data_IF_940599542082
#
_entry.id   IF_940599542082
#
_cell.length_a   1.000
_cell.length_b   1.000
_cell.length_c   1.000
_cell.angle_alpha   90.00
_cell.angle_beta   90.00
_cell.angle_gamma   90.00
#
_symmetry.space_group_name_H-M   'P 1'
#
loop_
_entity.id
_entity.type
_entity.pdbx_description
1 polymer ?
#
# COMPACT_ATOMS: atom_id res chain seq x y z
N UNK A 1 19.81 29.90 68.79
CA UNK A 1 19.11 30.74 67.59
C UNK A 1 19.87 30.23 66.49
N UNK A 2 19.24 29.08 65.82
CA UNK A 2 20.30 28.83 64.06
C UNK A 2 19.02 28.94 63.14
N UNK A 3 19.27 29.88 62.99
CA UNK A 3 17.78 30.00 61.62
C UNK A 3 18.45 28.64 60.26
N UNK A 4 17.05 27.75 60.04
CA UNK A 4 17.00 26.87 59.06
C UNK A 4 16.95 28.05 57.85
N UNK A 5 17.70 27.51 57.03
CA UNK A 5 17.27 28.36 55.61
C UNK A 5 16.67 27.23 54.83
N UNK A 6 15.38 27.60 54.55
CA UNK A 6 14.29 26.72 53.86
C UNK A 6 15.47 27.18 52.56
N UNK A 7 15.63 25.97 51.58
CA UNK A 7 15.84 25.67 50.30
C UNK A 7 14.17 25.98 49.28
N UNK A 8 14.39 27.11 48.79
CA UNK A 8 13.05 26.92 48.06
C UNK A 8 12.68 25.53 46.98
N UNK A 9 12.01 24.78 47.52
CA UNK A 9 11.28 24.20 46.21
C UNK A 9 11.26 23.92 45.01
N UNK A 10 12.01 23.74 44.09
CA UNK A 10 11.65 24.18 42.70
C UNK A 10 10.22 23.32 42.82
N UNK A 11 9.49 23.72 41.95
CA UNK A 11 8.18 23.25 41.61
C UNK A 11 9.27 22.52 39.99
N UNK A 12 7.64 21.88 39.69
CA UNK A 12 8.14 21.12 38.40
C UNK A 12 8.95 21.70 37.09
N UNK A 13 9.79 21.71 36.18
CA UNK A 13 10.64 22.70 35.32
C UNK A 13 8.95 23.00 34.66
N UNK A 14 8.82 24.39 33.94
CA UNK A 14 7.84 24.47 32.94
C UNK A 14 7.86 23.59 32.32
N UNK A 15 6.54 22.45 31.75
CA UNK A 15 6.41 21.67 30.73
C UNK A 15 6.00 22.46 29.60
N UNK A 16 7.04 22.76 28.83
CA UNK A 16 6.67 22.99 27.51
C UNK A 16 5.41 22.47 26.82
N UNK A 17 4.57 22.80 26.33
CA UNK A 17 3.20 22.98 25.86
C UNK A 17 3.57 21.73 25.17
N UNK A 18 3.40 20.93 24.72
CA UNK A 18 3.75 19.56 23.21
C UNK A 18 2.27 19.43 22.94
N UNK A 19 2.11 20.38 21.99
CA UNK A 19 1.10 21.12 20.59
C UNK A 19 0.72 19.51 19.37
N UNK A 20 1.02 18.38 20.40
CA UNK A 20 0.83 16.82 19.49
C UNK A 20 -0.68 16.72 19.11
N UNK A 21 -0.73 15.91 18.30
CA UNK A 21 -2.09 14.92 18.05
C UNK A 21 -2.45 14.45 19.51
N UNK A 22 -3.72 14.43 19.28
CA UNK A 22 -4.55 13.61 20.65
C UNK A 22 -4.66 11.94 20.01
N UNK A 23 -4.79 11.28 21.14
CA UNK A 23 -4.76 10.21 21.59
C UNK A 23 -6.18 9.44 20.09
N UNK A 24 -7.12 10.28 20.47
CA UNK A 24 -8.50 9.93 19.82
C UNK A 24 -8.54 9.51 18.08
N UNK A 25 -7.80 11.28 18.08
CA UNK A 25 -7.59 11.14 16.36
C UNK A 25 -6.47 10.07 15.89
N UNK A 26 -5.46 9.78 16.57
CA UNK A 26 -4.57 8.28 16.26
C UNK A 26 -4.83 7.10 15.97
N UNK A 27 -6.17 6.53 16.95
CA UNK A 27 -6.84 5.50 17.04
C UNK A 27 -7.93 5.29 15.96
N UNK A 28 -8.82 6.67 15.55
CA UNK A 28 -9.48 6.74 14.87
C UNK A 28 -9.01 6.72 13.24
N UNK A 29 -8.00 7.34 12.85
CA UNK A 29 -7.33 7.11 11.54
C UNK A 29 -6.22 5.55 11.93
N UNK A 30 -6.11 5.01 12.86
CA UNK A 30 -5.48 3.48 12.84
C UNK A 30 -5.84 2.75 12.52
N UNK A 31 -7.68 2.41 12.93
CA UNK A 31 -8.51 1.37 13.05
C UNK A 31 -9.46 1.80 11.41
N UNK A 32 -9.94 2.87 11.14
CA UNK A 32 -9.85 3.37 9.88
C UNK A 32 -9.46 2.77 8.46
N UNK A 33 -8.10 2.82 8.68
CA UNK A 33 -7.20 2.44 7.46
C UNK A 33 -7.06 1.16 7.79
N UNK A 34 -7.18 0.11 8.77
CA UNK A 34 -7.07 -1.35 9.12
C UNK A 34 -8.27 -1.74 8.50
N UNK A 35 -9.91 -1.18 8.92
CA UNK A 35 -11.01 -1.66 8.05
C UNK A 35 -10.42 -1.45 6.59
N UNK A 36 -10.62 -0.37 6.08
CA UNK A 36 -10.23 -0.12 4.78
C UNK A 36 -9.38 -1.41 4.47
N UNK A 37 -8.06 -1.90 4.71
CA UNK A 37 -7.12 -2.95 4.40
C UNK A 37 -8.01 -3.42 4.59
N UNK A 38 -8.69 -3.98 5.70
CA UNK A 38 -9.40 -6.10 5.74
C UNK A 38 -10.38 -6.17 4.54
N UNK A 39 -10.65 -4.71 4.16
CA UNK A 39 -12.57 -4.96 3.35
C UNK A 39 -11.48 -4.91 2.15
N UNK A 40 -10.24 -4.45 1.56
CA UNK A 40 -9.74 -4.55 0.43
C UNK A 40 -8.59 -5.90 -0.11
N UNK A 41 -7.99 -6.13 1.25
CA UNK A 41 -7.77 -7.56 0.93
C UNK A 41 -8.94 -8.78 0.98
N UNK A 42 -9.97 -8.51 1.95
CA UNK A 42 -11.17 -9.62 1.51
C UNK A 42 -11.51 -9.73 0.42
N UNK A 43 -12.00 -8.75 -0.61
CA UNK A 43 -12.37 -8.31 -2.03
C UNK A 43 -11.32 -9.12 -2.86
N UNK A 44 -10.09 -8.65 -2.46
CA UNK A 44 -8.89 -8.90 -3.27
C UNK A 44 -8.79 -10.89 -3.20
N UNK A 45 -9.38 -11.45 -1.93
CA UNK A 45 -9.00 -12.85 -1.81
C UNK A 45 -10.62 -13.21 -2.44
N UNK A 46 -12.02 -12.84 -2.60
CA UNK A 46 -12.67 -12.87 -2.84
C UNK A 46 -12.75 -13.05 -4.43
N UNK A 47 -12.07 -12.10 -5.35
CA UNK A 47 -11.71 -12.15 -6.64
C UNK A 47 -10.94 -13.14 -7.14
N UNK A 48 -9.75 -13.94 -6.53
CA UNK A 48 -9.46 -14.50 -6.71
C UNK A 48 -9.92 -15.96 -6.40
N UNK A 49 -10.38 -16.24 -5.43
CA UNK A 49 -10.73 -17.81 -4.92
C UNK A 49 -11.93 -17.79 -5.78
N UNK A 50 -13.16 -17.03 -5.80
CA UNK A 50 -14.53 -17.11 -6.19
C UNK A 50 -14.54 -17.05 -7.42
N UNK A 51 -14.09 -15.40 -7.89
CA UNK A 51 -14.35 -15.05 -9.18
C UNK A 51 -13.31 -15.75 -10.27
N UNK A 52 -11.93 -16.10 -10.03
CA UNK A 52 -11.14 -16.06 -11.12
C UNK A 52 -10.30 -17.46 -10.47
N UNK A 53 -11.57 -18.26 -9.75
CA UNK A 53 -11.19 -19.73 -9.72
C UNK A 53 -9.89 -20.26 -10.08
N UNK A 54 -8.52 -19.38 -9.44
CA UNK A 54 -7.49 -19.43 -9.44
C UNK A 54 -6.94 -19.57 -7.75
N UNK A 55 -5.55 -20.65 -7.72
CA UNK A 55 -4.88 -20.64 -6.05
C UNK A 55 -4.31 -19.43 -6.05
N UNK A 56 -4.00 -19.79 -4.10
CA UNK A 56 -3.24 -18.15 -3.76
C UNK A 56 -1.99 -18.56 -4.69
N UNK A 57 -1.77 -17.03 -4.36
CA UNK A 57 -0.36 -17.07 -4.88
C UNK A 57 0.78 -16.64 -3.62
N UNK A 58 1.88 -16.53 -3.90
CA UNK A 58 2.99 -16.00 -2.75
C UNK A 58 2.57 -14.47 -2.01
N UNK A 59 2.18 -13.29 -3.10
CA UNK A 59 1.67 -12.42 -2.80
C UNK A 59 0.47 -12.38 -2.03
N UNK A 60 -0.25 -13.00 -2.30
CA UNK A 60 -1.97 -13.01 -1.43
C UNK A 60 -1.23 -13.51 -0.10
N UNK A 61 0.11 -14.46 0.39
CA UNK A 61 0.30 -14.68 1.29
C UNK A 61 1.08 -13.66 2.36
N UNK A 62 1.88 -12.65 1.48
CA UNK A 62 2.32 -11.71 1.89
C UNK A 62 1.39 -10.38 2.29
N UNK A 63 0.40 -10.24 1.68
CA UNK A 63 -0.56 -9.23 2.28
C UNK A 63 -1.35 -9.58 3.19
N UNK A 64 -1.41 -11.27 3.66
CA UNK A 64 -2.17 -11.84 4.87
C UNK A 64 -1.25 -11.15 6.17
N UNK A 65 -0.21 -11.60 5.65
CA UNK A 65 0.94 -11.62 7.02
C UNK A 65 0.91 -9.74 7.19
N UNK A 66 1.07 -9.32 6.03
CA UNK A 66 1.22 -7.74 6.05
C UNK A 66 -0.05 -6.79 6.63
N UNK A 67 -1.31 -7.66 6.30
CA UNK A 67 -2.58 -6.97 7.56
C UNK A 67 -2.27 -7.60 9.02
N UNK A 68 -2.03 -8.62 8.97
CA UNK A 68 -1.82 -9.20 10.35
C UNK A 68 -0.97 -8.41 11.57
N UNK A 69 0.27 -8.05 11.23
CA UNK A 69 1.40 -7.09 11.22
C UNK A 69 0.45 -6.09 11.16
N UNK A 70 -0.14 -5.39 10.57
CA UNK A 70 -0.96 -4.24 10.76
C UNK A 70 -1.89 -3.67 11.64
N UNK A 71 -2.36 -4.80 11.90
CA UNK A 71 -3.55 -4.40 12.84
C UNK A 71 -3.15 -4.81 14.10
N UNK A 72 -1.82 -5.39 14.44
CA UNK A 72 -0.93 -5.56 15.57
C UNK A 72 -0.75 -4.19 16.07
N UNK A 73 0.38 -3.51 15.51
CA UNK A 73 1.10 -2.23 15.05
C UNK A 73 -0.37 -1.38 15.57
N UNK A 74 -1.41 -1.19 15.06
CA UNK A 74 -2.63 -0.21 15.72
C UNK A 74 -3.52 -0.56 16.65
N UNK A 75 -3.22 -1.76 17.49
CA UNK A 75 -3.56 -2.62 18.73
C UNK A 75 -2.10 -1.81 19.72
N UNK A 76 -1.42 -2.08 19.24
CA UNK A 76 0.02 -1.27 19.86
C UNK A 76 -0.47 -0.41 20.43
N UNK A 77 -1.10 0.23 19.40
CA UNK A 77 -1.11 2.06 19.70
C UNK A 77 -2.93 2.19 20.33
N UNK A 78 -2.94 1.22 20.33
CA UNK A 78 -4.45 1.34 21.70
C UNK A 78 -3.74 1.48 22.81
N UNK A 79 -2.97 0.50 23.23
CA UNK A 79 -2.53 0.01 24.46
C UNK A 79 -1.40 1.10 24.97
N UNK A 80 -0.76 2.09 23.96
CA UNK A 80 -0.41 3.00 24.09
C UNK A 80 -1.00 4.02 24.81
N UNK A 81 -2.48 3.97 24.38
CA UNK A 81 -3.03 5.15 24.67
C UNK A 81 -3.85 4.88 25.81
N UNK A 82 -4.54 3.66 25.85
CA UNK A 82 -4.57 3.43 27.41
C UNK A 82 -3.68 4.27 28.51
N UNK A 83 -2.92 3.65 28.30
CA UNK A 83 -1.43 3.86 29.30
C UNK A 83 -0.86 5.02 29.26
N UNK A 84 -2.15 6.05 29.11
CA UNK A 84 -2.09 7.87 29.02
C UNK A 84 -0.84 7.85 27.90
N UNK A 85 0.31 6.90 27.17
CA UNK A 85 1.56 7.23 26.66
C UNK A 85 0.90 8.60 25.41
N UNK A 86 -0.16 8.44 24.73
CA UNK A 86 -0.36 9.05 23.70
C UNK A 86 -0.90 10.76 23.78
N UNK A 87 -0.94 10.99 25.10
CA UNK A 87 -1.66 12.20 25.41
C UNK A 87 -0.59 13.10 24.84
N UNK A 88 -1.58 14.48 24.12
CA UNK A 88 -0.28 15.71 23.02
C UNK A 88 0.92 16.07 24.33
N UNK A 89 0.77 15.89 26.12
CA UNK A 89 1.08 16.52 26.73
C UNK A 89 2.97 15.68 27.00
N UNK A 90 2.91 14.42 26.71
CA UNK A 90 3.63 13.44 26.94
C UNK A 90 5.00 13.42 25.54
N UNK A 91 6.01 13.96 26.25
CA UNK A 91 7.25 14.19 25.48
C UNK A 91 8.03 12.41 25.49
N UNK A 92 8.37 12.14 24.11
CA UNK A 92 9.18 11.03 24.08
C UNK A 92 10.08 10.78 25.03
N UNK A 93 10.37 11.54 25.45
CA UNK A 93 11.49 11.56 26.66
C UNK A 93 10.30 10.81 27.94
N UNK A 94 8.95 10.73 28.11
CA UNK A 94 8.11 10.88 28.89
C UNK A 94 7.88 11.68 30.12
N UNK A 95 8.77 12.89 29.67
CA UNK A 95 8.18 14.24 30.18
C UNK A 95 6.66 14.63 30.02
N UNK A 96 5.99 15.02 31.34
CA UNK A 96 4.75 15.25 31.37
C UNK A 96 3.49 14.10 31.69
N UNK A 97 4.40 12.97 31.56
CA UNK A 97 3.10 11.88 31.75
C UNK A 97 2.88 11.79 33.38
N UNK A 98 1.14 11.50 32.93
CA UNK A 98 1.09 11.46 34.43
C UNK A 98 -0.21 10.49 34.75
N UNK A 99 0.26 9.71 34.06
CA UNK A 99 0.12 7.87 34.19
C UNK A 99 1.12 7.82 35.87
N UNK A 100 0.68 6.50 36.48
CA UNK A 100 1.86 5.49 37.14
C UNK A 100 3.13 5.42 36.48
N UNK A 101 4.33 5.96 37.26
CA UNK A 101 5.01 5.81 36.55
C UNK A 101 5.78 4.11 36.84
N UNK A 102 5.13 3.31 37.59
CA UNK A 102 5.35 1.94 37.80
C UNK A 102 5.24 0.98 35.52
N UNK A 103 3.92 1.83 35.31
CA UNK A 103 3.64 1.46 33.62
C UNK A 103 4.66 2.11 32.53
N UNK A 104 5.65 2.96 32.87
CA UNK A 104 7.15 3.30 31.97
C UNK A 104 7.84 1.89 31.35
N UNK A 105 7.97 1.18 31.95
CA UNK A 105 8.72 0.29 31.68
C UNK A 105 8.17 -0.83 30.58
N UNK A 106 6.75 -0.32 30.94
CA UNK A 106 5.49 -1.55 30.44
C UNK A 106 5.03 -0.71 28.83
N UNK A 107 5.34 0.75 28.96
CA UNK A 107 5.12 1.20 27.11
C UNK A 107 6.44 1.34 26.45
N UNK A 108 7.64 1.15 26.97
CA UNK A 108 8.82 1.19 26.38
C UNK A 108 8.51 -0.14 26.15
N UNK A 109 8.62 -1.34 26.65
CA UNK A 109 8.35 -2.78 25.86
C UNK A 109 7.51 -2.44 24.89
N UNK A 110 6.26 -2.18 25.37
CA UNK A 110 5.69 -2.08 24.08
C UNK A 110 5.63 -1.64 22.60
N UNK A 111 6.43 -0.45 22.69
CA UNK A 111 7.08 0.38 21.94
C UNK A 111 8.06 -0.36 21.02
N UNK A 112 9.08 -1.08 21.78
CA UNK A 112 10.41 -1.79 21.06
C UNK A 112 9.53 -2.98 20.77
N UNK A 113 8.54 -3.73 21.27
CA UNK A 113 8.06 -4.62 20.46
C UNK A 113 6.84 -5.07 19.07
N UNK A 114 6.57 -3.52 19.27
CA UNK A 114 5.92 -2.70 17.82
C UNK A 114 6.65 -2.84 16.57
N UNK A 115 8.41 -2.48 16.96
CA UNK A 115 9.12 -2.35 16.27
C UNK A 115 8.86 -3.53 14.68
N UNK A 116 8.90 -4.86 15.37
CA UNK A 116 8.81 -6.15 14.84
C UNK A 116 7.91 -5.99 13.39
N UNK A 117 6.20 -5.76 14.38
CA UNK A 117 5.30 -5.81 13.03
C UNK A 117 5.22 -4.52 12.18
N UNK A 118 6.08 -3.62 12.59
CA UNK A 118 6.03 -2.36 11.82
C UNK A 118 6.69 -2.66 10.57
N UNK A 119 8.03 -3.22 10.96
CA UNK A 119 8.95 -3.62 9.59
C UNK A 119 8.29 -4.76 9.22
N UNK A 120 7.88 -5.72 9.81
CA UNK A 120 6.54 -6.90 9.25
C UNK A 120 5.89 -6.16 7.99
N UNK A 121 4.94 -5.32 8.58
CA UNK A 121 4.39 -4.58 7.20
C UNK A 121 4.24 -3.78 6.29
N UNK A 122 5.35 -3.11 6.57
CA UNK A 122 6.09 -2.49 5.90
C UNK A 122 6.98 -3.31 4.29
N UNK A 123 7.73 -4.18 4.71
CA UNK A 123 8.35 -5.39 3.87
C UNK A 123 7.64 -6.06 3.32
N UNK A 124 6.38 -6.41 3.82
CA UNK A 124 5.64 -8.07 3.53
C UNK A 124 4.66 -6.97 2.45
N UNK A 125 3.78 -5.49 2.49
CA UNK A 125 3.31 -5.09 1.55
C UNK A 125 3.94 -4.84 0.78
N UNK A 126 4.85 -3.88 0.61
CA UNK A 126 5.96 -4.16 -0.58
C UNK A 126 6.17 -5.46 -1.71
N UNK A 127 6.73 -6.25 -0.71
CA UNK A 127 6.73 -7.93 -1.30
C UNK A 127 5.94 -8.30 -1.81
N UNK A 128 4.17 -8.05 -1.24
CA UNK A 128 3.14 -8.31 -2.03
C UNK A 128 3.05 -7.78 -3.59
N UNK A 129 3.00 -6.17 -3.18
CA UNK A 129 3.28 -5.52 -4.80
C UNK A 129 4.44 -5.81 -5.63
N UNK A 130 5.61 -6.39 -5.65
CA UNK A 130 6.51 -6.80 -6.16
C UNK A 130 6.26 -7.71 -6.63
N UNK A 131 5.84 -8.96 -5.89
CA UNK A 131 5.66 -10.34 -6.22
C UNK A 131 3.98 -10.33 -7.55
N UNK A 132 3.06 -9.14 -7.04
CA UNK A 132 2.13 -9.27 -8.00
C UNK A 132 2.79 -8.42 -9.41
N UNK A 133 3.89 -7.36 -9.48
CA UNK A 133 4.89 -6.83 -10.87
C UNK A 133 4.97 -8.50 -11.41
N UNK A 134 5.69 -9.26 -10.50
CA UNK A 134 6.21 -10.53 -11.39
C UNK A 134 5.66 -11.05 -12.06
N UNK A 135 3.88 -11.05 -11.93
CA UNK A 135 3.02 -11.14 -12.39
C UNK A 135 2.18 -10.70 -13.47
N UNK A 136 2.20 -9.57 -13.52
CA UNK A 136 1.91 -8.29 -14.66
C UNK A 136 2.88 -8.19 -15.88
N UNK A 137 4.23 -8.26 -15.46
CA UNK A 137 5.19 -8.52 -16.43
C UNK A 137 5.31 -9.63 -17.27
N UNK A 138 4.49 -9.95 -18.30
CA UNK A 138 4.85 -10.32 -19.03
C UNK A 138 6.43 -10.51 -19.67
N UNK A 139 6.76 -12.12 -19.91
CA UNK A 139 8.26 -12.33 -20.03
C UNK A 139 9.05 -11.32 -21.33
N UNK A 140 8.33 -11.03 -21.57
CA UNK A 140 8.93 -10.26 -23.12
C UNK A 140 9.79 -9.22 -23.13
N UNK A 141 9.75 -8.76 -21.93
CA UNK A 141 10.39 -7.16 -21.56
C UNK A 141 11.42 -7.34 -20.63
N UNK A 142 12.71 -8.14 -21.16
CA UNK A 142 13.79 -8.80 -20.81
C UNK A 142 14.72 -7.50 -19.80
N UNK A 143 14.49 -6.32 -20.05
CA UNK A 143 15.40 -4.69 -19.18
C UNK A 143 14.44 -4.44 -18.00
N UNK A 144 12.67 -5.07 -17.96
CA UNK A 144 11.81 -4.13 -17.08
C UNK A 144 12.15 -5.74 -16.39
N UNK A 145 12.35 -6.71 -16.70
CA UNK A 145 12.57 -7.90 -15.75
C UNK A 145 13.70 -7.93 -15.05
N UNK A 146 14.76 -7.13 -15.46
CA UNK A 146 15.91 -7.13 -15.06
C UNK A 146 16.02 -6.46 -13.32
N UNK A 147 15.47 -5.24 -13.99
CA UNK A 147 15.17 -3.84 -13.12
C UNK A 147 13.92 -4.61 -11.78
N UNK A 148 13.16 -5.09 -12.11
CA UNK A 148 12.10 -5.90 -10.89
C UNK A 148 12.88 -6.87 -10.19
N UNK A 149 14.06 -7.53 -10.44
CA UNK A 149 14.86 -8.67 -10.00
C UNK A 149 15.44 -7.95 -8.79
N UNK A 150 16.16 -6.86 -9.61
CA UNK A 150 17.20 -6.36 -8.50
C UNK A 150 16.45 -5.95 -7.71
N UNK A 151 15.53 -4.67 -7.98
CA UNK A 151 14.30 -4.56 -6.62
C UNK A 151 14.31 -5.76 -5.94
N UNK A 152 13.65 -6.52 -5.83
CA UNK A 152 13.44 -7.91 -5.36
C UNK A 152 13.98 -8.16 -4.79
N UNK A 153 15.43 -8.53 -5.27
CA UNK A 153 16.77 -8.86 -4.28
C UNK A 153 17.31 -8.23 -3.11
N UNK A 154 17.00 -6.48 -3.21
CA UNK A 154 17.56 -5.15 -3.28
C UNK A 154 16.59 -5.55 -1.36
N UNK A 155 14.98 -5.61 -2.04
CA UNK A 155 13.95 -5.34 -1.05
C UNK A 155 14.06 -6.72 0.15
N UNK A 156 14.20 -8.04 -0.36
CA UNK A 156 15.10 -9.23 0.04
C UNK A 156 15.94 -8.76 0.90
N UNK A 157 16.87 -8.55 0.65
CA UNK A 157 18.73 -8.09 1.58
C UNK A 157 17.90 -6.91 2.59
N UNK A 158 17.46 -6.02 2.38
CA UNK A 158 17.14 -4.89 3.34
C UNK A 158 16.27 -5.64 3.97
N UNK A 159 15.34 -6.11 3.75
CA UNK A 159 14.21 -6.99 4.88
C UNK A 159 15.18 -7.92 5.85
N UNK A 160 16.23 -8.64 5.56
CA UNK A 160 16.55 -9.84 5.90
C UNK A 160 17.44 -8.92 7.04
N UNK A 161 18.37 -7.61 6.60
CA UNK A 161 18.96 -6.83 7.04
C UNK A 161 18.49 -6.12 8.42
N UNK A 162 17.30 -5.50 8.15
CA UNK A 162 16.73 -4.66 9.45
C UNK A 162 15.91 -5.69 10.12
N UNK A 163 15.77 -7.05 9.78
CA UNK A 163 15.39 -7.82 11.00
C UNK A 163 16.64 -8.56 11.89
N UNK A 164 18.22 -8.53 11.35
CA UNK A 164 19.06 -9.08 11.63
C UNK A 164 19.32 -7.65 12.68
N UNK A 165 19.63 -6.58 12.36
CA UNK A 165 19.86 -5.55 12.90
C UNK A 165 19.29 -4.99 13.81
N UNK A 166 17.79 -5.44 13.69
CA UNK A 166 16.59 -5.17 14.96
C UNK A 166 16.97 -6.13 16.47
N UNK A 167 17.39 -7.20 15.73
CA UNK A 167 17.32 -8.61 16.62
C UNK A 167 18.86 -8.73 17.46
N UNK A 168 19.84 -7.90 16.96
CA UNK A 168 21.13 -7.94 16.95
C UNK A 168 21.51 -6.08 17.73
N UNK A 169 20.57 -5.14 18.06
CA UNK A 169 20.12 -3.93 18.67
C UNK A 169 20.92 -4.20 19.97
N UNK A 170 20.64 -5.25 20.33
CA UNK A 170 21.43 -5.23 21.99
C UNK A 170 21.01 -6.75 22.81
N UNK A 171 22.48 -6.93 23.09
CA UNK A 171 22.05 -8.65 23.31
C UNK A 171 22.27 -8.68 25.07
N UNK A 172 21.44 -8.97 25.98
CA UNK A 172 20.63 -9.74 25.76
C UNK A 172 19.32 -8.98 25.50
N UNK A 173 18.41 -9.25 24.65
CA UNK A 173 17.14 -8.40 24.20
C UNK A 173 16.45 -7.95 25.67
N UNK A 174 16.51 -8.31 26.22
CA UNK A 174 15.75 -8.04 27.85
C UNK A 174 15.83 -6.87 28.21
N UNK A 175 17.40 -6.39 28.27
CA UNK A 175 18.00 -5.15 28.03
C UNK A 175 17.05 -4.00 28.06
N UNK A 176 17.09 -4.27 26.56
CA UNK A 176 16.33 -2.97 26.32
C UNK A 176 15.25 -2.57 27.01
N UNK A 177 14.65 -2.81 27.69
CA UNK A 177 13.25 -2.63 28.56
C UNK A 177 14.14 -1.87 29.34
N UNK A 178 14.27 -3.12 30.45
CA UNK A 178 14.90 -2.61 31.73
C UNK A 178 16.01 -1.25 31.61
N UNK A 179 15.76 -0.18 31.66
CA UNK A 179 16.69 0.76 32.09
C UNK A 179 17.77 0.82 33.19
N UNK A 180 17.92 0.07 33.50
CA UNK A 180 19.28 -0.65 34.48
C UNK A 180 20.22 0.38 33.98
N UNK A 181 21.10 0.97 34.94
CA UNK A 181 22.50 1.38 34.83
C UNK A 181 23.68 0.29 34.73
N UNK A 182 24.11 0.75 33.39
CA UNK A 182 25.12 -0.32 33.49
C UNK A 182 24.46 -1.54 32.00
N UNK A 183 23.63 -1.53 31.17
CA UNK A 183 22.93 -1.45 30.15
C UNK A 183 23.81 -1.68 29.16
N UNK A 184 24.00 -2.66 28.52
CA UNK A 184 24.94 -2.73 27.09
C UNK A 184 25.01 -1.73 25.79
N UNK A 185 23.62 -1.54 25.97
CA UNK A 185 22.95 -0.55 24.58
C UNK A 185 23.83 0.95 24.75
N UNK A 186 24.51 1.25 24.23
CA UNK A 186 24.53 2.55 23.73
C UNK A 186 23.59 3.14 23.07
N UNK A 187 23.11 4.23 23.26
CA UNK A 187 21.82 5.00 22.71
C UNK A 187 22.40 5.54 21.72
N UNK A 188 23.76 5.72 21.40
CA UNK A 188 24.40 6.13 20.55
C UNK A 188 24.15 4.52 18.86
N UNK A 189 24.40 3.63 19.31
CA UNK A 189 24.23 2.52 18.50
C UNK A 189 22.99 2.14 17.86
N UNK A 190 21.87 2.23 19.17
CA UNK A 190 20.16 2.47 18.59
C UNK A 190 20.16 3.64 17.77
N UNK A 191 20.26 5.28 17.67
CA UNK A 191 20.17 5.95 16.64
C UNK A 191 21.01 5.29 15.52
N UNK A 192 21.90 4.87 15.07
CA UNK A 192 22.89 4.85 13.77
C UNK A 192 22.32 3.47 13.18
N UNK A 193 21.42 2.71 13.97
CA UNK A 193 20.77 1.29 13.82
C UNK A 193 19.60 2.43 13.16
N UNK A 194 18.69 2.61 13.28
CA UNK A 194 17.38 3.51 13.43
C UNK A 194 17.55 4.15 11.98
N UNK A 195 18.53 4.52 12.26
CA UNK A 195 18.84 5.88 10.58
C UNK A 195 19.42 4.36 9.51
N UNK A 196 20.25 3.53 9.84
CA UNK A 196 20.19 2.39 8.53
C UNK A 196 19.11 1.84 7.93
N UNK A 197 18.17 1.69 9.24
CA UNK A 197 16.81 0.37 8.79
C UNK A 197 15.76 1.68 8.20
N UNK A 198 15.50 2.73 8.29
CA UNK A 198 14.96 3.88 7.74
C UNK A 198 15.39 4.20 6.60
N UNK A 199 16.70 4.60 6.54
CA UNK A 199 17.24 4.88 4.84
C UNK A 199 17.27 3.78 3.81
N UNK A 200 17.29 2.09 4.46
CA UNK A 200 17.05 0.91 3.71
C UNK A 200 15.46 0.67 2.89
N UNK A 201 14.31 1.31 4.35
CA UNK A 201 13.09 1.56 3.69
C UNK A 201 12.86 2.34 3.29
N UNK A 202 13.20 3.64 3.41
CA UNK A 202 12.67 4.80 2.45
C UNK A 202 13.64 4.62 0.35
N UNK A 203 14.58 3.56 0.23
CA UNK A 203 15.18 3.40 -0.59
C UNK A 203 14.38 2.31 -1.14
N UNK A 204 13.64 1.24 -0.31
CA UNK A 204 13.23 0.22 -1.51
C UNK A 204 11.53 0.98 -1.09
N UNK A 205 11.16 1.98 -0.82
CA UNK A 205 10.01 2.71 -1.06
C UNK A 205 10.17 3.30 -2.41
N UNK A 206 11.65 4.85 -2.79
CA UNK A 206 11.95 5.03 -4.24
C UNK A 206 11.65 3.98 -4.95
N UNK A 207 12.48 2.13 -5.30
CA UNK A 207 12.36 1.39 -5.87
C UNK A 207 11.13 1.32 -6.62
N UNK A 208 10.44 1.06 -5.60
CA UNK A 208 9.11 0.35 -5.73
C UNK A 208 8.19 1.53 -6.58
N UNK A 209 8.33 2.43 -6.37
CA UNK A 209 7.52 3.23 -6.59
C UNK A 209 8.49 4.36 -8.21
N UNK A 210 9.21 3.78 -8.62
CA UNK A 210 9.76 4.20 -9.72
C UNK A 210 9.68 2.63 -11.00
N UNK A 211 9.19 1.45 -10.39
CA UNK A 211 8.69 0.88 -11.20
C UNK A 211 7.27 1.16 -12.23
N UNK A 212 6.18 1.72 -11.78
CA UNK A 212 5.29 1.79 -12.53
C UNK A 212 5.53 2.99 -13.26
N UNK A 213 6.44 3.70 -13.36
CA UNK A 213 6.44 4.60 -13.79
C UNK A 213 7.99 5.09 -14.99
N UNK A 214 8.37 4.01 -14.63
CA UNK A 214 9.02 3.77 -16.17
C UNK A 214 7.98 2.70 -17.02
N UNK A 215 7.32 2.13 -16.92
CA UNK A 215 6.52 1.24 -17.67
C UNK A 215 5.55 1.48 -18.29
N UNK A 216 4.86 3.06 -18.01
CA UNK A 216 3.47 3.92 -18.39
C UNK A 216 4.06 4.34 -19.69
N UNK A 217 5.69 5.01 -20.48
CA UNK A 217 5.23 5.77 -21.64
C UNK A 217 5.10 4.79 -22.94
N UNK A 218 6.03 3.06 -22.68
CA UNK A 218 5.93 3.04 -24.00
C UNK A 218 4.92 1.81 -24.34
N UNK A 219 3.33 1.84 -23.49
CA UNK A 219 2.33 0.61 -23.66
C UNK A 219 1.46 1.78 -23.89
N UNK A 220 0.48 2.04 -25.22
CA UNK A 220 -0.98 2.44 -25.47
C UNK A 220 -1.68 2.26 -24.98
N UNK A 221 -2.09 2.30 -23.53
CA UNK A 221 -2.49 2.06 -22.18
C UNK A 221 -3.85 2.76 -22.38
N UNK A 222 -4.87 2.40 -22.35
CA UNK A 222 -6.31 3.52 -21.99
C UNK A 222 -5.99 4.11 -20.82
N UNK A 223 -6.82 5.39 -21.00
CA UNK A 223 -6.81 6.89 -19.96
C UNK A 223 -7.24 6.12 -18.69
N UNK A 224 -8.17 5.50 -18.32
CA UNK A 224 -8.65 5.29 -17.48
C UNK A 224 -7.57 4.30 -15.84
N UNK A 225 -6.36 3.45 -17.17
CA UNK A 225 -5.74 2.56 -16.36
C UNK A 225 -4.20 4.07 -16.02
N UNK A 226 -4.05 4.73 -17.35
CA UNK A 226 -3.71 5.52 -16.76
C UNK A 226 -3.09 6.77 -15.68
N UNK A 227 -4.63 7.19 -15.25
CA UNK A 227 -5.07 7.61 -14.14
C UNK A 227 -4.65 6.90 -12.89
N UNK A 228 -5.24 5.25 -12.82
CA UNK A 228 -4.74 4.28 -11.93
C UNK A 228 -3.60 4.52 -11.15
N UNK A 229 -2.64 4.75 -12.35
CA UNK A 229 -1.00 4.44 -12.00
C UNK A 229 -0.79 5.89 -11.51
N UNK A 230 -1.15 7.45 -12.14
CA UNK A 230 -0.79 8.46 -11.27
C UNK A 230 -1.32 8.37 -10.11
N UNK A 231 -2.37 8.44 -9.69
CA UNK A 231 -2.84 7.85 -8.10
C UNK A 231 -2.15 7.05 -7.12
N UNK A 232 -1.48 6.04 -7.92
CA UNK A 232 -1.10 5.55 -7.08
C UNK A 232 0.85 5.98 -6.90
N UNK A 233 0.72 6.25 -7.55
CA UNK A 233 1.91 6.83 -7.46
C UNK A 233 1.92 8.27 -6.59
N UNK A 234 1.12 8.62 -6.63
CA UNK A 234 0.86 10.09 -5.45
C UNK A 234 0.55 9.22 -4.57
N UNK A 235 0.23 8.20 -4.09
CA UNK A 235 -0.41 7.78 -3.09
C UNK A 235 1.24 7.05 -2.08
N UNK A 236 2.10 6.75 -3.40
CA UNK A 236 2.75 6.57 -2.40
C UNK A 236 4.60 7.54 -2.29
N UNK A 237 4.07 8.26 -2.88
CA UNK A 237 4.75 9.31 -2.67
C UNK A 237 4.61 9.91 -1.06
N UNK A 238 3.02 10.38 -0.99
CA UNK A 238 2.87 10.66 0.53
C UNK A 238 3.32 9.32 1.42
N UNK A 239 3.10 8.24 1.23
CA UNK A 239 3.57 6.98 2.42
C UNK A 239 5.15 7.18 2.58
N UNK A 240 6.14 8.25 1.41
CA UNK A 240 7.64 8.50 1.47
C UNK A 240 7.39 9.47 2.63
N UNK A 241 6.66 10.77 2.62
CA UNK A 241 6.54 11.31 2.96
C UNK A 241 6.19 11.11 4.47
N UNK A 242 5.47 10.68 4.87
CA UNK A 242 5.17 9.69 6.09
C UNK A 242 6.50 9.15 6.93
N UNK A 243 7.40 8.31 5.59
CA UNK A 243 7.88 7.59 6.49
C UNK A 243 9.14 8.54 6.63
N UNK A 244 9.62 10.09 6.21
CA UNK A 244 11.00 11.43 6.27
C UNK A 244 10.31 12.08 7.25
N UNK A 245 9.05 12.36 7.69
CA UNK A 245 8.76 12.74 8.80
C UNK A 245 8.69 12.03 10.29
N UNK A 246 8.51 10.48 10.53
CA UNK A 246 8.70 9.70 11.09
C UNK A 246 9.95 9.90 11.21
N UNK A 247 10.81 9.88 10.41
CA UNK A 247 12.17 9.77 10.41
C UNK A 247 12.76 10.97 11.28
N UNK A 248 12.53 11.89 11.01
CA UNK A 248 12.70 13.28 11.76
C UNK A 248 12.09 13.37 13.11
N UNK A 249 11.28 13.03 13.19
CA UNK A 249 10.50 13.12 14.86
C UNK A 249 11.77 12.59 15.64
N UNK A 250 11.60 11.44 15.24
CA UNK A 250 12.16 10.35 16.27
C UNK A 250 14.20 11.05 16.14
N UNK A 251 14.82 11.12 14.88
CA UNK A 251 16.02 11.63 15.00
C UNK A 251 15.75 12.72 16.34
N UNK A 252 15.24 13.74 15.81
CA UNK A 252 15.18 14.72 16.49
C UNK A 252 15.40 14.65 18.61
N UNK A 253 13.86 13.40 18.66
CA UNK A 253 13.31 13.05 19.80
C UNK A 253 15.10 12.74 20.39
N UNK A 254 15.78 12.00 19.61
CA UNK A 254 17.12 10.95 20.14
C UNK A 254 18.43 11.89 20.57
N UNK A 255 18.16 13.14 19.65
CA UNK A 255 18.96 14.56 20.42
C UNK A 255 18.14 15.04 21.15
N UNK A 256 17.57 15.32 21.89
CA UNK A 256 17.17 15.76 22.68
C UNK A 256 16.06 17.27 22.93
N UNK A 257 15.62 16.89 21.50
CA UNK A 257 14.81 17.51 21.11
C UNK A 257 13.36 17.46 21.53
N UNK A 258 12.60 18.12 22.14
CA UNK A 258 11.05 17.91 22.40
C UNK A 258 10.07 17.35 21.71
N UNK A 259 9.88 16.67 21.40
CA UNK A 259 9.09 15.70 20.59
C UNK A 259 8.05 14.74 21.45
N UNK A 260 6.53 15.78 20.77
CA UNK A 260 5.71 14.63 21.50
C UNK A 260 5.36 12.94 21.06
N UNK A 261 4.97 12.33 22.14
CA UNK A 261 5.53 10.55 22.08
C UNK A 261 4.35 10.37 20.85
N UNK A 262 3.09 11.09 20.40
CA UNK A 262 2.29 10.79 19.63
C UNK A 262 2.17 11.05 18.33
N UNK A 263 3.29 12.37 18.27
CA UNK A 263 3.19 12.42 17.07
C UNK A 263 4.42 11.71 15.64
N UNK A 264 5.52 10.81 16.26
CA UNK A 264 5.86 9.50 15.22
C UNK A 264 5.12 8.41 15.49
N UNK A 265 3.86 8.61 16.50
CA UNK A 265 3.48 7.18 16.50
C UNK A 265 2.11 7.36 15.45
N UNK A 266 2.12 8.64 14.96
CA UNK A 266 0.82 8.83 13.56
C UNK A 266 1.58 8.68 12.74
N UNK A 267 2.25 8.91 12.65
CA UNK A 267 3.70 8.95 11.17
C UNK A 267 3.33 7.83 10.55
N UNK A 268 4.42 7.11 12.45
CA UNK A 268 4.08 5.16 11.30
C UNK A 268 3.13 4.55 11.20
N UNK A 269 1.87 4.65 11.59
CA UNK A 269 0.75 4.33 11.71
C UNK A 269 -0.17 4.53 10.32
N UNK A 270 0.20 5.85 9.88
CA UNK A 270 -0.15 6.29 8.55
C UNK A 270 0.54 5.50 7.62
N UNK A 271 1.74 5.94 7.87
CA UNK A 271 3.30 4.90 6.47
C UNK A 271 2.59 3.12 6.59
N UNK A 272 2.70 2.54 7.72
CA UNK A 272 2.55 1.13 7.56
C UNK A 272 1.11 0.72 6.72
N UNK A 273 -0.11 1.62 7.57
CA UNK A 273 -1.43 0.99 7.02
C UNK A 273 -2.13 2.06 5.64
N UNK A 274 -1.78 2.87 5.32
CA UNK A 274 -1.53 3.54 3.83
C UNK A 274 -0.67 2.65 2.69
N UNK A 275 0.12 2.13 2.93
CA UNK A 275 1.46 1.10 2.77
C UNK A 275 0.61 -0.24 2.06
N UNK A 276 0.01 -0.82 2.90
CA UNK A 276 -0.59 -1.70 3.26
C UNK A 276 -2.02 -1.86 2.41
N UNK A 277 -2.62 -0.30 2.22
CA UNK A 277 -3.91 -0.28 1.02
C UNK A 277 -3.42 0.13 0.06
N UNK A 278 -2.27 0.94 -0.23
CA UNK A 278 -1.98 0.63 -1.09
C UNK A 278 -1.20 -0.50 -2.17
N UNK A 279 -0.69 -1.47 -0.92
CA UNK A 279 -0.11 -3.24 -1.77
C UNK A 279 -1.40 -4.02 -2.22
N UNK A 280 -2.82 -3.33 -2.25
CA UNK A 280 -3.80 -4.00 -2.26
C UNK A 280 -4.23 -3.52 -3.82
N UNK A 281 -4.17 -2.60 -3.97
CA UNK A 281 -4.95 -1.57 -4.88
C UNK A 281 -4.94 -2.00 -6.33
N UNK A 282 -3.51 -2.73 -6.27
CA UNK A 282 -3.38 -3.46 -8.30
C UNK A 282 -4.21 -4.58 -8.53
N UNK A 283 -4.11 -5.70 -7.34
CA UNK A 283 -4.93 -6.81 -7.33
C UNK A 283 -6.46 -6.31 -7.54
N UNK A 284 -6.85 -5.03 -7.14
CA UNK A 284 -8.40 -4.87 -6.97
C UNK A 284 -8.60 -4.25 -8.73
N UNK A 285 -7.78 -3.49 -9.36
CA UNK A 285 -8.00 -3.42 -10.58
C UNK A 285 -9.57 -4.37 -11.80
N UNK A 286 -9.78 -5.06 -11.61
CA UNK A 286 -10.65 -6.22 -12.14
C UNK A 286 -12.10 -5.82 -11.69
N UNK A 287 -11.93 -5.59 -10.70
CA UNK A 287 -13.57 -4.63 -10.18
C UNK A 287 -13.65 -3.32 -10.69
N UNK A 288 -12.47 -2.32 -11.13
CA UNK A 288 -12.17 -1.12 -11.18
C UNK A 288 -13.31 -1.08 -12.89
N UNK A 289 -12.53 -2.01 -13.87
CA UNK A 289 -13.00 -2.02 -14.98
C UNK A 289 -14.51 -2.60 -15.20
N UNK A 290 -14.74 -3.40 -14.27
CA UNK A 290 -15.96 -4.10 -14.43
C UNK A 290 -17.12 -3.00 -13.68
N UNK A 291 -16.91 -2.15 -12.91
CA UNK A 291 -18.16 -1.21 -13.03
C UNK A 291 -18.39 -0.59 -13.74
N UNK A 292 -17.04 0.16 -14.53
CA UNK A 292 -17.10 1.18 -15.20
C UNK A 292 -17.98 0.53 -16.53
N UNK A 293 -17.57 -0.99 -16.56
CA UNK A 293 -18.64 -1.33 -17.78
C UNK A 293 -20.01 -1.54 -18.01
N UNK A 294 -20.60 -1.58 -16.30
CA UNK A 294 -21.97 -2.10 -15.90
C UNK A 294 -22.73 -0.71 -16.11
N UNK A 295 -22.01 0.61 -15.84
CA UNK A 295 -22.20 2.09 -15.99
C UNK A 295 -22.47 2.56 -17.24
N UNK A 296 -21.40 2.00 -18.52
CA UNK A 296 -21.55 2.28 -19.25
C UNK A 296 -22.62 1.36 -20.46
N UNK A 297 -23.01 0.44 -20.28
CA UNK A 297 -23.83 -0.46 -20.91
C UNK A 297 -25.34 -0.07 -19.95
N UNK A 298 -25.55 0.48 -18.97
CA UNK A 298 -26.84 1.04 -18.63
C UNK A 298 -27.03 2.41 -19.58
N UNK A 299 -26.32 3.62 -19.84
CA UNK A 299 -26.30 4.35 -20.95
C UNK A 299 -26.66 4.17 -22.40
N UNK A 300 -26.59 2.71 -23.07
CA UNK A 300 -26.81 2.47 -23.75
C UNK A 300 -27.99 1.67 -24.57
N UNK A 301 -29.20 1.86 -23.75
CA UNK A 301 -30.32 1.53 -24.13
C UNK A 301 -31.23 2.31 -24.71
N UNK A 302 -30.93 3.38 -24.70
CA UNK A 302 -31.61 5.18 -24.85
C UNK A 302 -31.35 5.25 -26.47
N UNK A 303 -30.54 5.00 -27.05
CA UNK A 303 -30.58 5.63 -28.71
C UNK A 303 -30.77 4.15 -29.45
N UNK A 304 -31.52 2.99 -29.13
CA UNK A 304 -31.65 1.91 -29.88
C UNK A 304 -32.90 2.44 -30.11
N UNK A 305 -34.09 2.94 -29.37
CA UNK A 305 -35.46 3.08 -29.50
C UNK A 305 -35.33 4.14 -30.06
N UNK A 306 -34.85 5.18 -30.74
CA UNK A 306 -34.88 6.59 -31.10
C UNK A 306 -34.31 6.38 -32.64
N UNK A 307 -33.98 5.11 -33.60
CA UNK A 307 -34.14 4.59 -34.32
C UNK A 307 -34.83 3.37 -35.28
N UNK A 308 -35.82 3.19 -34.52
CA UNK A 308 -36.54 2.48 -35.09
C UNK A 308 -38.09 2.84 -35.75
N UNK A 309 -38.56 4.57 -35.49
CA UNK A 309 -39.48 4.77 -35.63
C UNK A 309 -39.80 5.48 -36.31
N UNK A 310 -38.31 5.27 -37.97
CA UNK A 310 -38.92 6.16 -39.07
C UNK A 310 -38.32 5.30 -40.43
N UNK A 311 -40.30 4.41 -40.07
CA UNK A 311 -40.43 4.14 -41.87
C UNK A 311 -41.88 3.82 -41.99
N UNK A 312 -42.92 4.43 -42.41
CA UNK A 312 -43.82 3.83 -42.37
C UNK A 312 -43.38 3.63 -44.58
N UNK A 313 -44.40 2.41 -44.67
CA UNK A 313 -44.83 2.11 -45.75
C UNK A 313 -44.82 2.74 -47.11
N UNK A 314 -44.63 1.31 -48.16
CA UNK A 314 -45.37 1.48 -49.15
C UNK A 314 -45.19 0.04 -49.63
N UNK A 315 -46.76 -0.76 -49.84
CA UNK A 315 -46.74 -2.36 -50.72
C UNK A 315 -47.06 -1.83 -51.86
N UNK A 316 -46.88 -2.31 -52.87
CA UNK A 316 -46.94 -2.69 -54.04
C UNK A 316 -46.75 -4.42 -54.57
N UNK A 317 -47.67 -5.01 -54.65
CA UNK A 317 -47.65 -6.09 -55.42
C UNK A 317 -47.71 -6.39 -56.29
N UNK A 318 -46.63 -7.52 -57.06
CA UNK A 318 -47.03 -8.22 -58.52
C UNK A 318 -46.47 -9.40 -58.89
N UNK A 319 -47.01 -10.42 -58.84
CA UNK A 319 -47.49 -11.94 -59.79
C UNK A 319 -45.72 -12.44 -60.03
N UNK A 320 -46.06 -13.19 -59.69
CA UNK A 320 -45.52 -14.80 -60.71
C UNK A 320 -45.46 -14.45 -62.31
N UNK A 321 -44.01 -15.33 -62.70
CA UNK A 321 -43.62 -15.45 -63.92
C UNK A 321 -42.69 -16.30 -64.20
N UNK A 322 -43.46 -17.75 -64.72
CA UNK A 322 -41.75 -18.68 -64.86
C UNK A 322 -41.10 -18.56 -66.38
N UNK A 323 -39.56 -18.54 -66.75
CA UNK A 323 -39.73 -19.38 -67.93
C UNK A 323 -38.11 -19.50 -68.16
N UNK A 324 -37.14 -20.72 -68.61
CA UNK A 324 -36.04 -21.14 -68.66
C UNK A 324 -35.54 -20.15 -69.45
N UNK A 325 -34.42 -20.08 -69.22
CA UNK A 325 -33.35 -20.39 -70.65
C UNK A 325 -31.64 -20.34 -70.30
N UNK A 326 -30.76 -21.94 -70.67
CA UNK A 326 -29.63 -21.67 -70.86
C UNK A 326 -29.28 -20.00 -71.11
N UNK A 327 -27.31 -20.36 -71.30
CA UNK A 327 -26.34 -18.96 -71.88
C UNK A 327 -25.52 -18.57 -71.53
N UNK A 328 -24.38 -19.33 -71.53
CA UNK A 328 -22.58 -19.55 -71.57
C UNK A 328 -22.58 -18.12 -71.94
N UNK A 329 -20.71 -18.22 -71.58
CA UNK A 329 -20.03 -16.92 -71.94
C UNK A 329 -19.71 -15.61 -70.97
N UNK A 330 -18.70 -15.38 -69.59
CA UNK A 330 -17.69 -15.12 -70.29
C UNK A 330 -17.50 -13.46 -69.99
N UNK A 331 -16.92 -12.69 -69.35
CA UNK A 331 -16.70 -11.23 -68.66
C UNK A 331 -15.42 -11.01 -68.12
N UNK A 332 -14.51 -10.61 -69.07
CA UNK A 332 -13.41 -10.38 -68.45
C UNK A 332 -13.15 -8.73 -68.19
N UNK A 333 -12.64 -8.27 -67.16
CA UNK A 333 -11.79 -7.10 -66.70
C UNK A 333 -12.65 -5.88 -66.36
N UNK A 334 -12.58 -5.79 -65.09
CA UNK A 334 -12.01 -4.05 -63.94
C UNK A 334 -12.88 -3.51 -63.85
N UNK A 335 -12.33 -3.00 -62.35
CA UNK A 335 -12.64 -1.72 -61.74
C UNK A 335 -13.81 -2.16 -60.44
N UNK A 336 -12.48 -2.42 -59.27
CA UNK A 336 -11.61 -1.16 -58.63
C UNK A 336 -12.72 -1.18 -57.66
N UNK A 337 -11.86 -1.05 -56.04
CA UNK A 337 -12.22 -0.92 -54.60
C UNK A 337 -13.23 -1.59 -53.69
N UNK A 338 -13.16 -2.36 -52.46
CA UNK A 338 -12.90 -1.75 -51.68
C UNK A 338 -11.98 -2.80 -50.35
N UNK A 339 -11.69 -2.33 -49.48
CA UNK A 339 -11.14 -2.36 -47.98
C UNK A 339 -11.23 -4.24 -47.67
N UNK A 340 -10.69 -4.71 -47.08
CA UNK A 340 -10.00 -4.94 -46.02
C UNK A 340 -11.08 -5.69 -45.07
N UNK A 341 -10.62 -6.60 -43.97
CA UNK A 341 -10.68 -6.89 -42.63
C UNK A 341 -12.29 -6.93 -42.07
N UNK A 342 -12.28 -8.61 -41.90
CA UNK A 342 -12.74 -8.64 -40.45
C UNK A 342 -12.92 -10.38 -40.86
N UNK A 343 -11.85 -11.20 -39.82
CA UNK A 343 -12.28 -12.83 -39.92
C UNK A 343 -10.59 -13.21 -38.99
N UNK A 344 -10.73 -13.08 -38.32
CA UNK A 344 -9.57 -13.06 -36.98
C UNK A 344 -9.98 -13.20 -35.57
N UNK A 345 -10.67 -14.14 -35.58
CA UNK A 345 -11.17 -14.34 -33.73
C UNK A 345 -11.56 -15.83 -33.91
N UNK A 346 -11.09 -16.86 -34.02
CA UNK A 346 -11.07 -18.21 -32.98
C UNK A 346 -9.44 -19.19 -33.37
N UNK A 347 -8.74 -18.50 -32.49
CA UNK A 347 -7.65 -19.29 -31.50
C UNK A 347 -7.62 -18.66 -30.15
N UNK A 348 -8.42 -19.28 -29.20
CA UNK A 348 -8.01 -19.31 -28.12
C UNK A 348 -8.50 -20.41 -27.51
N UNK A 349 -8.18 -21.54 -27.59
CA UNK A 349 -8.61 -22.63 -27.06
C UNK A 349 -7.29 -24.03 -27.44
N UNK A 350 -6.02 -23.69 -26.53
CA UNK A 350 -4.97 -24.81 -26.41
C UNK A 350 -4.10 -23.67 -26.05
N UNK A 351 -3.52 -24.20 -24.46
CA UNK A 351 -2.13 -24.22 -24.01
C UNK A 351 -2.49 -24.20 -22.43
N UNK A 352 -2.97 -25.10 -21.98
CA UNK A 352 -2.84 -25.91 -20.76
C UNK A 352 -2.16 -27.47 -20.98
N UNK A 353 -1.14 -27.62 -21.07
CA UNK A 353 0.01 -28.57 -20.89
C UNK A 353 1.47 -28.50 -20.97
N UNK A 354 2.08 -28.00 -20.13
CA UNK A 354 3.27 -28.63 -19.50
C UNK A 354 3.88 -27.51 -19.17
#
# INVERSE_FOLDING_TARGET
MGESKHHPSHGPPPTVPYDGPGEVPILIVAWSLVGIALSAVAARLYLRLKIQKRKLLASDYFILVALVSGTVVSASSTVLGELGALDPDVGSDMSGFAGDPEDIPEIFKVFWLNLIPVLLTQYFSKGALLLMYLNVFAAFMPKRRIMLWVTIVYHGLACVASILVLLCICQPLHTLWHMRPGATCSLVQAVIIFRVTWTLNIFADLLVLILPCLILPELTVQRSLKVAVYFLFALGLATISFAILRFTCVTMSLVGVAVPMSTPMLWGTLECNMGLVIACLPGLAPYLSMSSGKAKEQQMPELKSARLDNHPHDAESLQVGTVSDLGTEDGSRRGRSERSASTAGLVWRDLSNV
#
